data_IF_157510499096
#
_entry.id   IF_157510499096
#
_cell.length_a   1.000
_cell.length_b   1.000
_cell.length_c   1.000
_cell.angle_alpha   90.00
_cell.angle_beta   90.00
_cell.angle_gamma   90.00
#
_symmetry.space_group_name_H-M   'P 1'
#
loop_
_entity.id
_entity.type
_entity.pdbx_description
1 polymer ?
#
# COMPACT_ATOMS: atom_id res chain seq x y z
N UNK A 1 11.86 14.69 13.82
CA UNK A 1 11.78 14.61 12.25
C UNK A 1 10.80 14.29 11.48
N UNK A 2 9.86 14.97 10.89
CA UNK A 2 8.49 14.56 10.52
C UNK A 2 8.54 13.58 8.86
N UNK A 3 7.89 13.08 9.05
CA UNK A 3 7.59 12.29 7.69
C UNK A 3 7.85 13.07 6.01
N UNK A 4 7.41 14.29 6.54
CA UNK A 4 7.52 15.27 5.35
C UNK A 4 8.91 15.31 4.74
N UNK A 5 9.56 15.64 5.74
CA UNK A 5 11.64 15.78 6.17
C UNK A 5 12.15 14.65 5.63
N UNK A 6 11.55 13.55 6.29
CA UNK A 6 11.99 11.95 6.00
C UNK A 6 11.69 11.72 4.50
N UNK A 7 10.76 11.70 3.87
CA UNK A 7 9.77 11.76 2.00
C UNK A 7 10.87 12.34 1.44
N UNK A 8 11.09 14.09 1.73
CA UNK A 8 11.50 14.78 1.08
C UNK A 8 13.08 14.32 0.39
N UNK A 9 14.14 13.65 2.03
CA UNK A 9 15.25 13.76 1.78
C UNK A 9 15.62 12.25 0.92
N UNK A 10 14.79 11.11 0.69
CA UNK A 10 15.09 9.98 0.69
C UNK A 10 14.67 10.24 -1.22
N UNK A 11 13.71 11.28 -1.61
CA UNK A 11 13.84 11.62 -2.83
C UNK A 11 14.63 12.20 -3.32
N UNK A 12 15.16 12.77 -2.74
CA UNK A 12 17.15 13.46 -3.17
C UNK A 12 18.05 12.17 -3.12
N UNK A 13 17.46 11.00 -2.79
CA UNK A 13 18.89 10.38 -3.33
C UNK A 13 18.46 10.03 -4.76
N UNK A 14 20.07 9.71 -5.31
CA UNK A 14 20.29 8.60 -6.67
C UNK A 14 18.98 7.64 -6.25
N UNK A 15 18.71 7.10 -7.45
CA UNK A 15 17.70 6.11 -8.21
C UNK A 15 17.62 4.86 -7.52
N UNK A 16 19.23 4.46 -7.13
CA UNK A 16 19.01 3.26 -6.75
C UNK A 16 19.77 3.17 -5.64
N UNK A 17 20.09 3.90 -4.69
CA UNK A 17 19.72 4.24 -3.32
C UNK A 17 18.53 4.38 -2.82
N UNK A 18 17.76 4.85 -3.42
CA UNK A 18 16.35 5.26 -3.02
C UNK A 18 15.54 3.84 -3.13
N UNK A 19 15.56 3.13 -4.28
CA UNK A 19 14.99 1.75 -4.18
C UNK A 19 15.83 1.29 -3.23
N UNK A 20 16.72 0.84 -3.05
CA UNK A 20 17.61 0.04 -1.90
C UNK A 20 17.11 0.67 -0.44
N UNK A 21 16.38 2.08 -0.06
CA UNK A 21 15.31 2.63 1.23
C UNK A 21 14.61 1.91 0.91
N UNK A 22 13.90 2.30 -0.19
CA UNK A 22 12.55 1.49 -0.32
C UNK A 22 12.37 0.03 -0.19
N UNK A 23 12.91 -0.90 -0.38
CA UNK A 23 13.17 -2.13 -0.27
C UNK A 23 13.54 -2.29 1.27
N UNK A 24 14.42 -1.95 1.81
CA UNK A 24 14.20 -2.24 3.19
C UNK A 24 13.55 -1.39 4.28
N UNK A 25 12.20 -0.38 4.18
CA UNK A 25 11.51 -0.09 4.46
C UNK A 25 10.30 -1.04 4.41
N UNK A 26 9.99 -1.90 2.91
CA UNK A 26 9.13 -2.38 2.61
C UNK A 26 9.41 -4.32 3.51
N UNK A 27 10.75 -4.24 3.73
CA UNK A 27 11.21 -5.89 4.49
C UNK A 27 11.05 -5.47 5.52
N UNK A 28 10.99 -4.32 6.60
CA UNK A 28 10.71 -3.45 8.12
C UNK A 28 8.99 -3.69 8.30
N UNK A 29 8.33 -4.02 7.35
CA UNK A 29 6.89 -4.25 7.67
C UNK A 29 6.56 -5.44 7.91
N UNK A 30 7.61 -6.39 7.25
CA UNK A 30 7.81 -7.85 7.29
C UNK A 30 8.12 -8.41 8.71
N UNK A 31 8.56 -7.24 9.52
CA UNK A 31 9.26 -7.90 10.62
C UNK A 31 8.11 -7.25 11.94
N UNK A 32 6.72 -6.79 11.79
CA UNK A 32 5.77 -6.76 12.01
C UNK A 32 5.42 -7.73 13.16
N UNK A 33 5.30 -7.58 14.41
CA UNK A 33 4.04 -8.66 14.98
C UNK A 33 2.95 -9.52 14.46
N UNK A 34 1.74 -10.41 14.48
CA UNK A 34 0.95 -10.92 13.79
C UNK A 34 0.14 -9.96 14.48
N UNK A 35 -0.24 -9.24 15.49
CA UNK A 35 -1.22 -8.18 16.28
C UNK A 35 -0.93 -6.55 15.73
N UNK A 36 0.01 -6.07 15.46
CA UNK A 36 0.72 -5.25 14.36
C UNK A 36 -0.20 -5.09 13.31
N UNK A 37 0.39 -6.21 12.61
CA UNK A 37 -0.15 -6.92 11.45
C UNK A 37 -1.65 -7.10 11.46
N UNK A 38 -2.32 -7.41 12.00
CA UNK A 38 -3.98 -7.08 12.02
C UNK A 38 -4.20 -5.84 12.42
N UNK A 39 -3.83 -5.33 13.23
CA UNK A 39 -4.16 -3.70 13.83
C UNK A 39 -3.75 -2.90 12.41
N UNK A 40 -2.93 -2.91 12.08
CA UNK A 40 -2.81 -2.01 10.14
C UNK A 40 -3.81 -2.15 9.26
N UNK A 41 -4.05 -3.72 9.24
CA UNK A 41 -4.96 -4.24 8.46
C UNK A 41 -6.81 -3.96 8.78
N UNK A 42 -6.97 -4.01 9.50
CA UNK A 42 -8.48 -3.49 10.46
C UNK A 42 -8.29 -1.90 9.91
N UNK A 43 -7.30 -1.19 10.29
CA UNK A 43 -7.48 0.66 10.14
C UNK A 43 -7.39 0.74 8.67
N UNK A 44 -6.92 -0.06 7.52
CA UNK A 44 -7.34 0.20 5.88
C UNK A 44 -8.62 -0.38 5.87
N UNK A 45 -8.72 -1.38 6.21
CA UNK A 45 -10.19 -1.88 5.99
C UNK A 45 -11.52 -0.52 6.07
N UNK A 46 -11.30 -0.39 7.44
CA UNK A 46 -11.97 0.68 8.00
C UNK A 46 -11.78 2.03 7.23
N UNK A 47 -10.69 2.69 6.97
CA UNK A 47 -10.27 3.56 5.99
C UNK A 47 -11.02 3.39 4.47
N UNK A 48 -10.68 1.70 3.48
CA UNK A 48 -11.28 1.77 2.83
C UNK A 48 -12.88 1.84 2.50
N UNK A 49 -13.82 1.02 3.44
CA UNK A 49 -15.21 0.98 3.47
C UNK A 49 -15.90 2.57 3.93
N UNK A 50 -15.08 3.60 4.80
CA UNK A 50 -15.55 4.56 4.47
C UNK A 50 -15.25 5.20 3.21
N UNK A 51 -14.77 5.32 2.34
CA UNK A 51 -14.17 6.07 0.89
C UNK A 51 -15.20 5.34 0.25
N UNK A 52 -15.15 3.47 -0.03
CA UNK A 52 -16.28 3.92 -0.60
C UNK A 52 -17.93 4.00 -0.25
N UNK A 53 -18.07 4.24 1.17
CA UNK A 53 -19.55 4.94 1.69
C UNK A 53 -19.75 6.20 0.88
N UNK A 54 -18.90 6.93 0.80
CA UNK A 54 -18.42 8.45 0.44
C UNK A 54 -18.33 8.82 -1.13
N UNK A 55 -18.67 7.49 -1.54
CA UNK A 55 -18.66 7.97 -3.11
C UNK A 55 -16.91 8.34 -3.62
N UNK A 56 -15.38 8.45 -2.40
CA UNK A 56 -14.39 8.93 -3.12
C UNK A 56 -13.33 8.34 -3.89
N UNK A 57 -13.97 6.92 -4.36
CA UNK A 57 -13.57 6.23 -5.09
C UNK A 57 -14.41 5.45 -6.19
N UNK A 58 -14.04 4.78 -7.01
CA UNK A 58 -15.29 4.53 -8.46
C UNK A 58 -14.65 2.87 -7.88
N UNK A 59 -16.20 1.96 -7.40
CA UNK A 59 -15.53 0.53 -7.67
C UNK A 59 -15.62 0.19 -8.54
N UNK A 60 -14.72 -1.07 -8.72
CA UNK A 60 -14.45 -2.33 -9.89
C UNK A 60 -15.73 -3.31 -9.61
N UNK A 61 -16.41 -3.55 -10.46
CA UNK A 61 -17.41 -5.27 -10.46
C UNK A 61 -16.23 -6.06 -10.20
N UNK A 62 -17.00 -6.72 -9.27
CA UNK A 62 -15.87 -8.13 -9.20
C UNK A 62 -16.00 -9.41 -10.22
N UNK A 63 -16.98 -9.03 -11.56
CA UNK A 63 -17.14 -9.53 -12.66
C UNK A 63 -16.07 -8.92 -13.80
N UNK A 64 -15.75 -7.95 -13.74
CA UNK A 64 -14.84 -7.30 -14.42
C UNK A 64 -13.51 -7.81 -13.99
N UNK A 65 -12.90 -7.64 -12.66
CA UNK A 65 -12.05 -8.31 -12.09
C UNK A 65 -11.98 -9.44 -12.24
N UNK A 66 -12.82 -10.38 -12.12
CA UNK A 66 -12.55 -11.74 -12.39
C UNK A 66 -12.03 -12.05 -13.90
N UNK A 67 -13.16 -11.42 -14.96
CA UNK A 67 -12.97 -11.50 -16.12
C UNK A 67 -11.06 -11.18 -16.82
N UNK A 68 -10.46 -10.14 -16.23
CA UNK A 68 -9.01 -9.54 -16.53
C UNK A 68 -8.21 -10.48 -16.25
N UNK A 69 -8.71 -11.02 -14.45
CA UNK A 69 -7.29 -12.04 -13.60
C UNK A 69 -7.44 -13.18 -15.22
N UNK A 70 -8.70 -14.09 -15.31
CA UNK A 70 -8.41 -14.87 -16.12
C UNK A 70 -8.04 -14.85 -17.86
N UNK A 71 -8.12 -13.48 -18.65
CA UNK A 71 -7.35 -12.82 -19.25
C UNK A 71 -5.72 -13.39 -19.26
N UNK A 72 -5.42 -12.57 -18.32
CA UNK A 72 -3.30 -13.08 -17.71
C UNK A 72 -3.05 -14.57 -17.65
N UNK A 73 -4.04 -15.32 -17.44
CA UNK A 73 -3.71 -16.63 -17.48
C UNK A 73 -3.75 -17.80 -18.61
N UNK A 74 -4.08 -16.77 -19.92
CA UNK A 74 -3.75 -17.14 -20.72
C UNK A 74 -2.43 -16.63 -21.64
#
# INVERSE_FOLDING_TARGET
>A
MDIQTVEHEALQLPPEDRAKLAQKLLLSLDALSAEELEQAWLTEADRRARELERGDVQPISADEVRRKARELLR
#
